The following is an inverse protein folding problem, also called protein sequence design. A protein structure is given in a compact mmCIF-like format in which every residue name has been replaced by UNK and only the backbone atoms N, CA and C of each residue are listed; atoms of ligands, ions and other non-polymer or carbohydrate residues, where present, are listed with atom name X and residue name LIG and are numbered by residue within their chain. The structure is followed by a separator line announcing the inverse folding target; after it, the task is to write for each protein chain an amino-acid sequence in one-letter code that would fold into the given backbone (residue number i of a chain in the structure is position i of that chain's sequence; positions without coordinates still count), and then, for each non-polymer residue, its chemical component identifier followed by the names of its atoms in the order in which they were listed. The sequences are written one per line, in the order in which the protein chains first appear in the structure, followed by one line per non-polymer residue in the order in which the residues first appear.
data_IF_774709053947
#
_entry.id   IF_774709053947
#
_cell.length_a   1.000
_cell.length_b   1.000
_cell.length_c   1.000
_cell.angle_alpha   90.00
_cell.angle_beta   90.00
_cell.angle_gamma   90.00
#
_symmetry.space_group_name_H-M   'P 1'
#
loop_
_entity.id
_entity.type
_entity.pdbx_description
1 polymer ?
#
# COMPACT_ATOMS: atom_id res chain seq x y z
N UNK A 1 5.96 -28.98 -6.23
CA UNK A 1 7.14 -29.09 -6.24
C UNK A 1 6.82 -27.42 -4.67
N UNK A 2 6.78 -27.67 -3.29
CA UNK A 2 6.57 -26.72 -2.59
C UNK A 2 7.62 -26.00 -2.60
N UNK A 3 7.06 -24.62 -2.59
CA UNK A 3 8.02 -23.36 -2.92
C UNK A 3 8.55 -23.21 -1.40
N UNK A 4 9.66 -23.34 -1.16
CA UNK A 4 10.14 -23.21 -0.11
C UNK A 4 10.10 -21.72 0.34
N UNK A 5 9.81 -21.34 1.81
CA UNK A 5 8.83 -20.09 1.84
C UNK A 5 10.51 -19.40 2.56
N UNK A 6 10.82 -18.53 1.65
CA UNK A 6 11.97 -17.61 2.14
C UNK A 6 12.31 -17.12 3.41
N UNK A 7 13.67 -17.08 3.98
CA UNK A 7 13.35 -16.18 5.23
C UNK A 7 13.51 -15.28 4.68
N UNK A 8 12.80 -14.54 6.17
CA UNK A 8 12.95 -12.86 5.79
C UNK A 8 14.52 -12.02 5.84
N UNK A 9 15.66 -12.33 4.76
CA UNK A 9 16.63 -11.44 5.34
C UNK A 9 16.58 -10.09 5.75
N UNK A 10 15.52 -9.29 4.71
CA UNK A 10 16.28 -7.85 4.29
C UNK A 10 15.44 -7.54 6.15
N UNK A 11 14.72 -8.41 6.83
CA UNK A 11 14.62 -7.47 8.35
C UNK A 11 15.68 -7.37 9.31
N UNK A 12 16.61 -7.90 9.00
CA UNK A 12 17.65 -7.42 9.80
C UNK A 12 18.16 -6.24 9.81
N UNK A 13 18.18 -5.36 8.40
CA UNK A 13 18.41 -4.18 8.15
C UNK A 13 17.23 -3.12 8.74
N UNK A 14 16.48 -3.44 9.38
CA UNK A 14 15.81 -2.59 9.89
C UNK A 14 16.38 -2.20 11.53
N UNK A 15 15.76 -1.08 12.11
CA UNK A 15 16.33 -0.55 13.28
C UNK A 15 16.23 -1.66 14.46
N UNK A 16 16.84 -2.25 15.73
CA UNK A 16 16.98 -2.95 16.99
C UNK A 16 15.12 -2.55 17.02
N UNK A 17 14.80 -1.07 17.60
CA UNK A 17 13.44 -1.34 17.33
C UNK A 17 12.21 -1.27 16.66
N UNK A 18 12.80 -1.37 15.93
CA UNK A 18 11.51 -1.77 14.60
C UNK A 18 10.96 -3.23 14.48
N UNK A 19 12.50 -4.18 14.70
CA UNK A 19 12.31 -5.44 14.47
C UNK A 19 11.78 -6.05 15.89
N UNK A 20 11.77 -4.92 17.07
CA UNK A 20 11.22 -5.86 18.45
C UNK A 20 9.87 -5.64 18.42
N UNK A 21 9.13 -4.53 17.43
CA UNK A 21 8.02 -4.27 17.72
C UNK A 21 7.11 -5.10 16.44
N UNK A 22 7.83 -5.42 15.29
CA UNK A 22 6.84 -6.15 14.72
C UNK A 22 7.31 -7.38 14.77
N UNK A 23 8.16 -8.55 15.73
CA UNK A 23 8.02 -9.81 16.31
C UNK A 23 7.08 -9.32 17.26
N UNK A 24 7.05 -8.75 17.99
CA UNK A 24 5.74 -8.56 19.00
C UNK A 24 4.29 -8.84 18.25
N UNK A 25 4.40 -7.97 17.33
CA UNK A 25 3.04 -7.81 16.42
C UNK A 25 2.66 -8.86 15.60
N UNK A 26 4.31 -10.09 14.99
CA UNK A 26 3.61 -10.92 14.74
C UNK A 26 3.20 -12.50 15.97
N UNK A 27 3.85 -12.26 17.24
CA UNK A 27 3.50 -13.00 17.91
C UNK A 27 2.05 -12.40 18.38
N UNK A 28 1.24 -11.10 18.57
CA UNK A 28 0.55 -10.94 18.91
C UNK A 28 -0.51 -11.81 17.51
N UNK A 29 -0.51 -11.51 16.57
CA UNK A 29 -1.21 -12.35 15.57
C UNK A 29 -1.47 -13.47 15.65
N UNK A 30 -0.07 -14.27 15.97
CA UNK A 30 0.22 -15.90 15.81
C UNK A 30 -1.29 -16.16 16.83
N UNK A 31 -1.10 -15.64 18.45
CA UNK A 31 -2.03 -15.74 19.62
C UNK A 31 -3.25 -15.67 18.79
N UNK A 32 -3.54 -14.57 17.93
CA UNK A 32 -5.05 -14.19 17.33
C UNK A 32 -5.62 -15.75 16.04
N UNK A 33 -4.58 -16.73 16.26
CA UNK A 33 -4.40 -17.94 15.42
C UNK A 33 -4.36 -17.36 13.45
N UNK A 34 -3.68 -16.19 13.60
CA UNK A 34 -3.04 -15.34 12.38
C UNK A 34 -1.86 -15.49 12.44
N UNK A 35 -1.42 -16.73 11.17
CA UNK A 35 -0.02 -17.20 11.23
C UNK A 35 0.94 -16.47 9.94
N UNK A 36 -0.24 -16.10 8.80
CA UNK A 36 0.24 -15.55 7.70
C UNK A 36 -0.77 -14.14 7.58
N UNK A 37 -0.28 -13.07 7.03
CA UNK A 37 -0.93 -11.77 6.30
C UNK A 37 -0.48 -11.48 4.66
N UNK A 38 -1.73 -11.16 4.33
CA UNK A 38 -1.41 -11.10 2.68
C UNK A 38 -2.18 -9.20 2.36
N UNK A 39 -1.18 -8.89 1.75
CA UNK A 39 -0.95 -7.28 1.39
C UNK A 39 -1.64 -7.23 0.08
N UNK A 40 -2.45 -6.28 -0.18
CA UNK A 40 -2.22 -6.03 -1.48
C UNK A 40 -2.22 -4.52 -2.06
N UNK A 41 -1.11 -4.22 -2.70
CA UNK A 41 -0.45 -2.90 -3.32
C UNK A 41 -1.19 -2.44 -4.20
N UNK A 42 -2.02 -1.04 -4.43
CA UNK A 42 -3.31 -0.90 -5.58
C UNK A 42 -2.63 1.20 -5.73
N UNK A 43 -2.49 1.35 -6.66
CA UNK A 43 -2.72 3.12 -6.96
C UNK A 43 -2.21 3.28 -8.32
N UNK A 44 -2.30 4.46 -8.64
CA UNK A 44 -1.77 5.10 -10.18
C UNK A 44 -0.24 4.54 -10.61
N UNK A 45 0.33 4.71 -11.55
CA UNK A 45 1.41 4.54 -11.99
C UNK A 45 2.66 5.38 -11.17
N UNK A 46 3.69 5.07 -11.07
CA UNK A 46 4.37 5.74 -10.22
C UNK A 46 4.46 6.93 -9.39
N UNK A 47 3.47 6.21 -8.14
CA UNK A 47 3.57 6.54 -6.81
C UNK A 47 3.98 6.04 -6.32
N UNK A 48 5.10 4.91 -6.35
CA UNK A 48 5.90 4.39 -5.42
C UNK A 48 5.12 2.93 -4.64
N UNK A 49 4.65 2.50 -5.21
CA UNK A 49 4.06 1.20 -4.85
C UNK A 49 5.48 0.43 -4.34
N UNK A 50 6.25 -0.20 -5.75
CA UNK A 50 6.93 -1.20 -5.60
C UNK A 50 8.29 -0.62 -4.69
N UNK A 51 8.96 0.20 -4.84
CA UNK A 51 8.92 1.37 -3.27
C UNK A 51 8.69 1.15 -1.93
N UNK A 52 7.46 0.88 -1.70
CA UNK A 52 6.85 0.95 -0.83
C UNK A 52 6.96 -0.57 -0.39
N UNK A 53 7.11 -1.55 -1.24
CA UNK A 53 7.06 -2.78 -1.23
C UNK A 53 8.46 -3.15 -0.76
N UNK A 54 9.64 -2.79 -1.38
CA UNK A 54 10.90 -2.77 -1.12
C UNK A 54 11.48 -2.16 0.42
N UNK A 55 10.69 -1.66 0.63
CA UNK A 55 10.98 -0.87 2.10
C UNK A 55 10.07 -1.79 3.38
N UNK A 56 9.26 -2.12 2.77
CA UNK A 56 8.61 -3.24 3.56
C UNK A 56 9.09 -4.10 3.76
N UNK A 57 9.83 -4.61 2.99
CA UNK A 57 11.04 -5.69 3.16
C UNK A 57 12.40 -5.64 4.08
N UNK A 58 12.45 -4.32 3.92
CA UNK A 58 14.22 -4.14 3.78
C UNK A 58 14.99 -4.54 2.96
N UNK A 59 14.49 -5.08 1.79
CA UNK A 59 15.47 -5.41 0.61
C UNK A 59 14.72 -5.09 -0.29
N UNK A 60 15.46 -5.22 -1.64
CA UNK A 60 14.54 -4.96 -3.08
C UNK A 60 14.55 -6.59 -3.89
N UNK A 61 13.25 -6.35 -3.51
CA UNK A 61 12.73 -7.46 -3.95
C UNK A 61 11.63 -7.51 -5.39
N UNK A 62 11.81 -6.27 -5.93
CA UNK A 62 10.89 -6.09 -6.69
C UNK A 62 11.53 -4.94 -7.37
N UNK A 63 11.90 -5.01 -8.81
CA UNK A 63 12.31 -4.31 -9.79
C UNK A 63 11.67 -2.72 -9.55
N UNK A 64 12.71 -1.31 -9.85
CA UNK A 64 11.83 0.14 -9.86
C UNK A 64 12.81 0.37 -10.97
N UNK A 65 11.72 0.69 -11.65
CA UNK A 65 11.97 1.63 -13.11
C UNK A 65 11.40 2.61 -12.76
N UNK A 66 12.55 3.60 -13.40
CA UNK A 66 11.70 4.98 -13.36
C UNK A 66 11.41 5.54 -14.59
N UNK A 67 12.15 4.24 -15.79
CA UNK A 67 12.16 4.86 -17.24
C UNK A 67 11.48 3.92 -17.96
N UNK A 68 10.95 2.60 -17.60
CA UNK A 68 10.63 1.47 -18.41
C UNK A 68 8.97 1.84 -17.72
N UNK A 69 7.87 1.50 -18.67
CA UNK A 69 6.38 1.16 -18.18
C UNK A 69 6.44 -0.41 -16.73
N UNK A 70 5.75 0.03 -15.72
CA UNK A 70 5.95 -0.66 -14.51
C UNK A 70 5.38 -2.00 -15.27
N UNK A 71 5.97 -3.03 -14.66
CA UNK A 71 5.32 -4.28 -15.14
C UNK A 71 4.43 -4.80 -15.37
N UNK A 72 4.24 -5.52 -16.19
CA UNK A 72 2.59 -5.15 -16.97
C UNK A 72 1.90 -6.67 -16.03
N UNK A 73 2.28 -7.17 -14.76
CA UNK A 73 1.54 -8.40 -14.23
C UNK A 73 1.81 -8.05 -12.87
N UNK A 74 1.03 -8.67 -11.59
CA UNK A 74 1.46 -8.68 -10.55
C UNK A 74 2.07 -9.25 -10.23
N UNK A 75 3.24 -8.67 -9.39
CA UNK A 75 4.02 -10.21 -8.03
C UNK A 75 3.88 -9.87 -6.85
N UNK A 76 3.68 -11.45 -6.61
CA UNK A 76 3.56 -11.12 -5.04
C UNK A 76 5.14 -12.22 -4.44
N UNK A 77 5.46 -11.00 -3.60
CA UNK A 77 6.53 -11.71 -2.15
C UNK A 77 6.18 -12.14 -1.50
N UNK A 78 6.85 -13.31 -0.83
CA UNK A 78 6.70 -13.85 0.30
C UNK A 78 8.01 -14.14 1.32
N UNK A 79 7.82 -13.98 2.75
CA UNK A 79 8.81 -13.99 3.19
C UNK A 79 8.30 -14.76 4.40
N UNK A 80 9.03 -15.23 5.10
CA UNK A 80 8.92 -15.81 6.57
C UNK A 80 9.56 -15.49 7.96
N UNK A 81 8.98 -15.39 8.77
CA UNK A 81 9.93 -14.67 9.96
C UNK A 81 9.19 -15.11 11.40
N UNK A 82 10.20 -16.01 11.97
CA UNK A 82 9.30 -16.31 13.56
C UNK A 82 8.21 -17.28 13.46
N UNK A 83 8.04 -17.63 12.59
CA UNK A 83 7.13 -18.50 11.87
C UNK A 83 5.76 -18.28 11.15
N UNK A 84 5.79 -16.67 10.98
CA UNK A 84 4.65 -15.72 10.57
C UNK A 84 5.12 -15.76 8.90
N UNK A 85 4.40 -15.50 8.14
CA UNK A 85 4.65 -15.37 7.17
C UNK A 85 3.96 -14.23 6.05
N UNK A 86 4.30 -13.20 5.71
CA UNK A 86 3.93 -11.90 5.31
C UNK A 86 4.39 -11.82 3.28
N UNK A 87 2.72 -11.66 3.05
CA UNK A 87 2.59 -11.86 1.66
C UNK A 87 2.50 -10.21 0.90
N UNK A 88 3.47 -9.95 0.04
CA UNK A 88 2.78 -8.58 -0.84
C UNK A 88 2.64 -8.59 -1.86
N UNK A 89 1.53 -8.45 -2.47
CA UNK A 89 1.45 -8.37 -3.72
C UNK A 89 1.24 -6.71 -4.70
N UNK A 90 2.13 -6.81 -5.24
CA UNK A 90 2.73 -5.31 -5.96
C UNK A 90 2.19 -5.75 -7.01
N UNK A 91 1.54 -4.79 -7.57
CA UNK A 91 0.50 -4.70 -8.98
C UNK A 91 1.02 -3.35 -10.02
N UNK A 92 0.59 -3.41 -10.95
CA UNK A 92 0.82 -2.74 -12.06
C UNK A 92 0.09 -1.06 -11.90
N UNK A 93 0.03 -0.05 -12.25
CA UNK A 93 -0.59 1.06 -12.19
C UNK A 93 -1.69 0.99 -12.85
N UNK A 94 -2.72 1.91 -12.26
CA UNK A 94 -4.52 1.45 -12.81
C UNK A 94 -4.54 2.43 -14.10
N UNK A 95 -3.59 3.23 -14.68
CA UNK A 95 -3.74 4.46 -15.51
C UNK A 95 -2.86 3.93 -16.39
N UNK A 96 -3.64 4.34 -17.63
CA UNK A 96 -3.21 4.15 -19.03
C UNK A 96 -3.81 4.58 -20.04
N UNK A 97 -3.09 5.45 -20.59
CA UNK A 97 -3.42 6.64 -21.75
C UNK A 97 -4.26 7.68 -21.13
N UNK A 98 -4.05 8.24 -19.77
CA UNK A 98 -4.99 9.12 -19.16
C UNK A 98 -6.45 8.99 -18.56
N UNK A 99 -6.63 7.49 -18.95
CA UNK A 99 -7.94 6.59 -18.00
C UNK A 99 -7.59 5.47 -17.61
N UNK A 100 -8.59 5.01 -16.75
CA UNK A 100 -8.64 3.90 -16.10
C UNK A 100 -8.30 2.40 -16.85
N UNK A 101 -7.07 1.67 -16.45
CA UNK A 101 -6.76 0.37 -17.33
C UNK A 101 -7.21 -0.45 -16.47
N UNK A 102 -8.70 -1.01 -17.08
CA UNK A 102 -9.35 -2.28 -17.11
C UNK A 102 -8.77 -3.37 -17.18
N UNK A 103 -7.70 -3.27 -17.86
CA UNK A 103 -6.73 -4.89 -18.41
C UNK A 103 -5.74 -4.91 -17.33
N UNK A 104 -5.52 -3.75 -16.53
CA UNK A 104 -4.59 -4.16 -14.89
C UNK A 104 -5.60 -4.56 -14.18
N UNK A 105 -6.52 -3.87 -13.69
CA UNK A 105 -7.65 -4.27 -13.23
C UNK A 105 -8.18 -5.75 -12.91
N UNK A 106 -8.34 -6.20 -14.53
CA UNK A 106 -8.42 -7.75 -14.84
C UNK A 106 -7.30 -8.29 -14.40
N UNK A 107 -6.28 -8.16 -14.71
CA UNK A 107 -5.04 -8.84 -14.15
C UNK A 107 -4.40 -9.19 -13.01
N UNK A 108 -4.71 -8.31 -12.24
CA UNK A 108 -5.00 -8.35 -10.96
C UNK A 108 -5.96 -9.11 -10.04
N UNK A 109 -7.30 -9.14 -10.43
CA UNK A 109 -8.28 -9.85 -10.49
C UNK A 109 -8.33 -11.66 -10.19
N UNK A 110 -7.66 -11.56 -11.69
CA UNK A 110 -7.19 -13.24 -12.26
C UNK A 110 -6.11 -13.52 -11.02
N UNK A 111 -5.32 -12.81 -10.89
CA UNK A 111 -3.96 -13.06 -10.62
C UNK A 111 -4.51 -13.26 -8.37
N UNK A 112 -5.38 -12.57 -8.00
CA UNK A 112 -6.21 -12.73 -6.86
C UNK A 112 -6.84 -13.81 -6.90
N UNK A 113 -7.24 -14.72 -7.55
CA UNK A 113 -8.11 -15.98 -7.46
C UNK A 113 -7.28 -16.41 -6.57
N UNK A 114 -8.50 -17.17 -5.58
CA UNK A 114 -7.71 -18.21 -4.30
C UNK A 114 -7.11 -17.63 -3.33
N UNK A 115 -7.24 -16.20 -3.24
CA UNK A 115 -6.17 -15.75 -2.19
C UNK A 115 -7.05 -14.82 -1.47
N UNK A 116 -7.05 -15.05 0.20
CA UNK A 116 -7.45 -13.92 0.97
C UNK A 116 -6.96 -12.68 0.68
N UNK A 117 -7.27 -11.53 1.01
CA UNK A 117 -6.69 -10.24 1.39
C UNK A 117 -7.31 -9.83 2.11
N UNK A 118 -6.13 -9.25 3.33
CA UNK A 118 -6.21 -9.05 4.80
C UNK A 118 -6.03 -7.69 4.84
N UNK A 119 -4.98 -7.24 4.04
CA UNK A 119 -5.22 -5.32 4.09
C UNK A 119 -4.67 -5.16 2.91
N UNK A 120 -5.56 -3.77 1.98
CA UNK A 120 -5.09 -3.26 1.18
C UNK A 120 -4.37 -1.36 1.36
N UNK A 121 -3.29 -1.79 0.57
CA UNK A 121 -2.31 -0.62 0.47
C UNK A 121 -2.66 0.52 -0.54
N UNK A 122 -3.67 1.33 -0.22
CA UNK A 122 -3.94 2.34 -1.51
C UNK A 122 -2.86 3.22 -1.24
N UNK A 123 -2.04 3.41 -2.72
CA UNK A 123 -0.81 4.21 -2.65
C UNK A 123 -0.99 5.32 -3.25
N UNK A 124 -0.97 6.83 -2.93
CA UNK A 124 -0.46 7.97 -3.77
C UNK A 124 0.54 8.74 -2.98
N UNK A 125 0.77 9.75 -3.56
CA UNK A 125 1.76 11.10 -3.37
C UNK A 125 1.39 11.98 -2.54
N UNK A 126 2.47 12.27 -1.78
CA UNK A 126 2.10 13.60 -0.73
C UNK A 126 2.13 15.36 -1.55
N UNK A 127 3.11 14.81 -2.42
CA UNK A 127 3.44 15.59 -3.05
C UNK A 127 2.53 16.07 -4.61
N UNK A 128 1.39 15.71 -4.50
CA UNK A 128 0.29 15.87 -5.47
C UNK A 128 -0.23 16.63 -5.03
N UNK A 129 -0.69 17.88 -5.84
CA UNK A 129 -1.25 19.04 -5.20
C UNK A 129 -3.27 18.59 -5.77
N UNK A 130 -3.16 18.07 -6.38
CA UNK A 130 -4.47 17.63 -7.20
C UNK A 130 -5.59 16.27 -7.03
N UNK A 131 -6.23 15.91 -6.25
CA UNK A 131 -7.48 14.98 -6.72
C UNK A 131 -8.01 15.45 -7.83
N UNK A 132 -8.28 14.19 -8.75
CA UNK A 132 -8.89 14.76 -10.20
C UNK A 132 -10.03 13.60 -10.39
N UNK A 133 -11.00 13.80 -11.20
CA UNK A 133 -11.94 12.85 -11.76
C UNK A 133 -11.34 11.55 -12.19
N UNK A 134 -9.91 11.71 -12.40
CA UNK A 134 -9.20 10.17 -12.77
C UNK A 134 -9.14 9.61 -11.48
N UNK A 135 -8.26 10.20 -10.14
CA UNK A 135 -8.42 9.40 -9.37
C UNK A 135 -10.32 8.76 -8.47
N UNK A 136 -11.06 9.58 -8.54
CA UNK A 136 -12.53 9.41 -8.11
C UNK A 136 -12.61 7.80 -9.25
N UNK A 137 -12.69 7.77 -10.34
CA UNK A 137 -12.73 6.37 -11.34
C UNK A 137 -11.97 5.43 -10.89
N UNK A 138 -10.64 5.42 -10.76
CA UNK A 138 -9.93 4.51 -10.29
C UNK A 138 -10.64 3.41 -8.89
N UNK A 139 -10.29 4.17 -8.28
CA UNK A 139 -11.48 4.12 -6.88
C UNK A 139 -12.87 3.11 -7.10
N UNK A 140 -13.56 3.68 -8.38
CA UNK A 140 -14.72 3.34 -8.43
C UNK A 140 -14.31 2.08 -8.62
N UNK A 141 -13.26 2.19 -10.39
CA UNK A 141 -13.41 1.22 -10.69
C UNK A 141 -12.54 -0.39 -9.87
N UNK A 142 -12.21 0.04 -8.43
CA UNK A 142 -11.06 -0.73 -7.37
C UNK A 142 -12.34 -1.74 -7.09
N UNK A 143 -13.47 -0.44 -6.81
CA UNK A 143 -14.94 -1.05 -5.96
C UNK A 143 -15.93 -1.86 -6.70
N UNK A 144 -15.57 -1.70 -7.65
CA UNK A 144 -16.31 -2.73 -8.82
C UNK A 144 -15.79 -3.75 -9.13
N UNK A 145 -14.48 -3.72 -8.86
CA UNK A 145 -13.98 -5.20 -9.53
C UNK A 145 -13.55 -5.78 -8.29
N UNK A 146 -13.47 -5.10 -6.94
CA UNK A 146 -13.03 -5.97 -5.68
C UNK A 146 -13.93 -5.79 -4.20
N UNK A 147 -15.28 -5.07 -4.85
CA UNK A 147 -15.78 -4.92 -3.69
C UNK A 147 -16.10 -3.73 -3.32
N UNK A 148 -17.26 -3.06 -2.14
CA UNK A 148 -16.76 -1.76 -1.46
C UNK A 148 -16.03 -2.12 -0.12
N UNK A 149 -16.77 -3.23 0.49
CA UNK A 149 -15.77 -3.61 1.62
C UNK A 149 -14.62 -3.87 2.22
N UNK A 150 -13.48 -4.09 0.52
CA UNK A 150 -11.72 -3.98 0.56
C UNK A 150 -11.79 -2.76 1.11
N UNK A 151 -12.57 -1.49 1.25
CA UNK A 151 -11.93 -0.68 1.58
C UNK A 151 -12.23 0.12 3.15
N UNK A 152 -12.98 -1.37 3.63
CA UNK A 152 -12.93 -1.75 5.26
C UNK A 152 -11.35 -2.12 5.96
N UNK A 153 -10.74 -2.69 4.90
CA UNK A 153 -9.43 -3.19 5.53
C UNK A 153 -8.29 -2.77 4.69
N UNK A 154 -8.76 -1.18 4.06
CA UNK A 154 -7.45 -0.37 3.19
C UNK A 154 -6.92 0.57 4.46
N UNK A 155 -5.38 0.72 3.95
CA UNK A 155 -4.46 2.31 4.30
C UNK A 155 -4.28 2.80 3.62
N UNK A 156 -4.98 4.11 3.47
CA UNK A 156 -4.09 4.79 2.81
C UNK A 156 -2.46 4.86 3.02
N UNK A 157 -2.05 5.02 1.98
CA UNK A 157 -0.34 5.46 1.88
C UNK A 157 -0.06 6.81 1.38
N UNK A 158 0.63 7.86 1.91
CA UNK A 158 0.89 8.92 1.18
C UNK A 158 2.58 8.68 0.91
N UNK A 159 3.68 8.57 -0.19
CA UNK A 159 4.51 8.08 -0.26
C UNK A 159 5.61 9.88 -0.40
N UNK A 160 6.26 10.15 -0.63
CA UNK A 160 7.31 11.32 -1.06
C UNK A 160 7.03 12.10 0.20
N UNK A 161 6.93 11.65 1.44
CA UNK A 161 6.93 12.15 2.43
C UNK A 161 7.98 12.99 2.96
N UNK A 162 8.82 13.50 2.56
CA UNK A 162 9.87 14.30 2.82
C UNK A 162 9.95 15.10 2.08
N UNK A 163 8.53 15.74 1.62
CA UNK A 163 8.67 17.32 0.65
C UNK A 163 8.58 18.58 1.77
N UNK A 164 9.01 19.46 1.08
CA UNK A 164 8.94 20.61 1.89
C UNK A 164 7.92 21.08 1.67
N UNK A 165 6.87 21.60 2.12
CA UNK A 165 5.09 22.38 1.89
C UNK A 165 5.57 23.39 1.23
N UNK A 166 5.01 23.88 0.04
CA UNK A 166 4.69 25.09 -0.64
C UNK A 166 3.93 26.35 0.22
N UNK A 167 4.33 27.44 0.14
CA UNK A 167 3.11 28.78 0.50
C UNK A 167 3.01 29.11 2.27
N UNK A 168 4.74 28.42 3.11
CA UNK A 168 4.70 28.33 4.25
C UNK A 168 4.18 27.84 5.04
N UNK A 169 3.62 26.75 4.38
CA UNK A 169 2.33 25.82 5.04
C UNK A 169 3.18 25.26 6.08
N UNK A 170 2.61 24.95 7.42
CA UNK A 170 3.39 23.60 8.43
C UNK A 170 2.88 22.18 7.50
N UNK A 171 3.99 21.47 7.49
CA UNK A 171 4.29 20.29 7.24
C UNK A 171 2.42 19.31 7.73
N UNK A 172 2.66 19.53 8.87
CA UNK A 172 1.49 18.59 9.37
C UNK A 172 -0.39 19.62 9.02
N UNK A 173 -0.30 20.73 8.63
CA UNK A 173 -1.30 21.25 8.00
C UNK A 173 -1.48 20.58 6.49
N UNK A 174 -0.19 20.90 5.60
CA UNK A 174 0.03 19.95 4.52
C UNK A 174 -0.94 18.42 4.44
N UNK A 175 0.17 17.64 5.33
CA UNK A 175 -0.69 16.18 5.52
C UNK A 175 -1.76 15.93 5.16
N UNK A 176 -2.74 17.05 6.32
CA UNK A 176 -3.73 16.94 7.10
C UNK A 176 -5.18 17.18 5.56
N UNK A 177 -4.38 18.38 4.84
CA UNK A 177 -5.45 18.83 3.90
C UNK A 177 -5.18 17.73 2.54
N UNK A 178 -3.75 16.76 2.40
CA UNK A 178 -3.66 16.18 1.11
C UNK A 178 -4.53 14.89 1.24
N UNK A 179 -3.84 14.20 2.98
CA UNK A 179 -4.85 13.09 3.01
C UNK A 179 -6.51 13.57 3.38
N UNK A 180 -6.98 14.60 3.79
CA UNK A 180 -8.48 14.63 3.96
C UNK A 180 -9.25 14.65 2.20
N UNK A 181 -8.38 15.54 1.10
CA UNK A 181 -8.21 15.08 -0.13
C UNK A 181 -8.91 13.68 -0.49
N UNK A 182 -7.83 12.58 -0.30
CA UNK A 182 -7.70 11.78 -0.87
C UNK A 182 -9.22 10.71 -0.19
N UNK A 183 -9.13 10.78 1.07
CA UNK A 183 -10.07 10.16 1.92
C UNK A 183 -11.37 10.54 1.27
N UNK A 184 -11.69 12.37 0.89
CA UNK A 184 -12.90 12.08 1.02
C UNK A 184 -13.21 11.91 -0.86
N UNK A 185 -12.01 11.64 -1.55
CA UNK A 185 -12.71 10.85 -2.84
C UNK A 185 -12.66 9.46 -3.15
N UNK A 186 -11.74 8.69 -1.65
CA UNK A 186 -12.01 7.55 -1.95
C UNK A 186 -13.71 6.76 -1.16
N UNK A 187 -13.91 7.93 -0.35
CA UNK A 187 -15.38 7.82 0.15
C UNK A 187 -16.52 7.64 -1.04
N UNK A 188 -16.23 9.13 -1.96
CA UNK A 188 -17.16 9.47 -2.73
C UNK A 188 -17.07 8.19 -4.30
N UNK A 189 -15.87 7.86 -4.64
CA UNK A 189 -15.51 7.11 -6.18
C UNK A 189 -15.80 5.44 -4.87
N UNK A 190 -15.83 5.08 -4.12
CA UNK A 190 -16.05 4.15 -3.94
C UNK A 190 -17.60 3.96 -3.49
N UNK A 191 -18.63 4.88 -3.11
CA UNK A 191 -19.37 4.96 -2.90
C UNK A 191 -19.90 4.50 -1.47
N UNK A 192 -19.44 5.45 -0.79
CA UNK A 192 -19.32 4.77 0.55
C UNK A 192 -20.55 5.36 1.51
N UNK A 193 -21.06 5.32 2.67
CA UNK A 193 -21.54 6.42 3.34
C UNK A 193 -20.78 6.51 4.33
N UNK A 194 -21.05 7.77 4.50
CA UNK A 194 -20.02 9.34 5.58
C UNK A 194 -19.75 8.01 7.28
N UNK A 195 -20.97 7.55 7.73
CA UNK A 195 -21.03 6.89 8.86
C UNK A 195 -20.16 5.87 8.36
N UNK A 196 -20.04 4.46 7.29
CA UNK A 196 -19.67 3.68 6.92
C UNK A 196 -18.16 3.47 6.63
N UNK A 197 -17.59 4.88 6.85
CA UNK A 197 -15.94 4.85 5.88
C UNK A 197 -15.24 5.22 7.42
N UNK A 198 -14.16 3.97 7.47
CA UNK A 198 -13.41 4.20 8.63
C UNK A 198 -11.79 3.80 7.86
N UNK A 199 -11.22 4.96 7.39
CA UNK A 199 -9.71 3.98 6.68
C UNK A 199 -8.26 5.12 7.20
N UNK A 200 -7.04 3.92 8.02
CA UNK A 200 -6.42 4.89 8.74
C UNK A 200 -5.44 4.95 7.58
N UNK A 201 -4.71 6.44 8.11
CA UNK A 201 -3.38 6.97 6.75
C UNK A 201 -2.37 6.95 7.52
N UNK A 202 -1.32 6.55 6.60
CA UNK A 202 0.13 6.04 7.02
C UNK A 202 1.03 7.01 5.75
N UNK A 203 2.38 7.57 6.15
CA UNK A 203 3.12 8.13 5.38
C UNK A 203 4.29 7.72 5.62
N UNK A 204 5.28 7.59 4.26
CA UNK A 204 6.13 6.31 3.76
C UNK A 204 7.16 7.70 3.30
N UNK A 205 7.94 7.44 3.91
CA UNK A 205 9.23 8.74 3.52
C UNK A 205 10.12 7.15 2.38
N UNK A 206 10.89 7.53 1.60
CA UNK A 206 11.03 6.52 0.70
C UNK A 206 12.78 7.07 0.50
N UNK A 207 13.70 7.01 1.28
CA UNK A 207 15.45 7.26 1.60
C UNK A 207 15.59 6.20 2.74
N UNK A 208 15.55 4.62 3.22
CA UNK A 208 16.09 4.06 4.01
C UNK A 208 15.90 4.73 5.44
N UNK A 209 14.36 3.67 5.55
CA UNK A 209 14.29 3.97 7.38
C UNK A 209 14.61 5.16 8.34
N UNK A 210 14.36 6.07 8.17
CA UNK A 210 14.20 6.63 9.03
C UNK A 210 12.56 7.21 9.97
N UNK A 211 12.51 6.25 10.41
CA UNK A 211 10.92 5.84 11.79
C UNK A 211 10.19 7.15 11.71
N UNK A 212 8.77 7.26 11.60
CA UNK A 212 7.96 7.61 12.39
C UNK A 212 6.72 6.66 12.42
N UNK A 213 7.13 5.78 12.71
CA UNK A 213 5.71 4.73 13.70
C UNK A 213 5.33 5.34 14.81
N UNK A 214 4.42 6.57 14.89
CA UNK A 214 3.26 7.03 15.76
C UNK A 214 2.45 6.16 16.20
N UNK A 215 2.30 5.13 16.76
CA UNK A 215 1.33 4.37 17.08
C UNK A 215 0.03 5.37 17.60
N UNK A 216 -0.92 4.92 16.81
CA UNK A 216 -1.91 5.45 18.00
C UNK A 216 -2.59 3.97 17.24
N UNK A 217 -2.96 2.84 17.52
CA UNK A 217 -3.88 1.29 17.62
C UNK A 217 -3.98 2.08 19.47
#
# INVERSE_FOLDING_TARGET
MGSVLREWIGFQQFPPATQSKLVELFAKLKEEGVDKLTILVMGKGGVGKSSTVNSLFGERVVNISSFQSEGFRPVMVSRNRAGFTLNIIDTPGLVEGGYVSYQALDLIKRFLLNKTIHVLLYVDRLDAYRVDDLDKQIIGAISDSFGKEIWSKSLLVLTHAQLCPPDDLSYDVFCARRSEAVLKTIRMGARIRKRDFEVICFFITCFSLFFYFSLSL
#
